data_IF_763067817641
#
_entry.id   IF_763067817641
#
_cell.length_a   1.000
_cell.length_b   1.000
_cell.length_c   1.000
_cell.angle_alpha   90.00
_cell.angle_beta   90.00
_cell.angle_gamma   90.00
#
_symmetry.space_group_name_H-M   'P 1'
#
loop_
_entity.id
_entity.type
_entity.pdbx_description
1 polymer ?
#
# COMPACT_ATOMS: atom_id res chain seq x y z
N UNK A 1 -4.24 -9.25 -2.49
CA UNK A 1 -2.68 -8.65 -2.81
C UNK A 1 -2.07 -9.02 -1.33
N UNK A 2 -0.94 -8.30 -1.47
CA UNK A 2 0.17 -8.78 -0.54
C UNK A 2 0.76 -7.53 -0.38
N UNK A 3 0.86 -6.79 0.96
CA UNK A 3 1.25 -5.94 1.18
C UNK A 3 1.12 -4.54 -0.06
N UNK A 4 1.46 -3.16 0.18
CA UNK A 4 0.85 -2.28 -0.19
C UNK A 4 1.89 -1.14 0.60
N UNK A 5 3.33 -1.47 0.08
CA UNK A 5 3.84 -0.07 1.14
C UNK A 5 4.40 0.87 0.10
N UNK A 6 5.32 2.17 0.85
CA UNK A 6 5.95 2.97 0.11
C UNK A 6 7.54 2.83 0.08
N UNK A 7 8.05 3.19 -0.87
CA UNK A 7 9.48 3.60 -0.89
C UNK A 7 9.92 4.66 -0.33
N UNK A 8 11.19 5.14 0.24
CA UNK A 8 11.58 6.19 0.11
C UNK A 8 12.19 6.87 -1.29
N UNK A 9 12.00 8.29 -1.29
CA UNK A 9 12.72 9.05 -1.98
C UNK A 9 14.37 9.07 -2.08
N UNK A 10 15.35 8.98 -3.13
CA UNK A 10 16.80 8.80 -3.23
C UNK A 10 17.46 10.15 -3.61
N UNK A 11 18.26 11.34 -3.41
CA UNK A 11 19.19 11.72 -3.68
C UNK A 11 18.54 12.92 -5.29
N UNK A 12 18.26 11.74 -6.21
CA UNK A 12 17.54 11.60 -7.64
C UNK A 12 16.54 12.43 -8.16
N UNK A 13 15.46 12.07 -6.95
CA UNK A 13 13.92 13.11 -6.28
C UNK A 13 14.10 14.30 -5.37
N UNK A 14 14.88 15.52 -6.28
CA UNK A 14 14.98 16.52 -4.72
C UNK A 14 13.79 16.71 -4.30
N UNK A 15 12.96 17.06 -3.39
CA UNK A 15 12.15 17.41 -2.65
C UNK A 15 10.66 16.52 -2.44
N UNK A 16 11.02 15.33 -3.04
CA UNK A 16 10.23 13.84 -3.07
C UNK A 16 10.83 13.37 -1.45
N UNK A 17 9.12 13.38 -0.66
CA UNK A 17 10.05 12.16 0.58
C UNK A 17 10.01 10.62 0.41
N UNK A 18 9.02 10.43 -0.35
CA UNK A 18 8.15 8.84 -0.40
C UNK A 18 7.63 8.96 -1.89
N UNK A 19 7.73 8.09 -2.53
CA UNK A 19 7.37 6.73 -3.59
C UNK A 19 6.39 5.98 -3.53
N UNK A 20 5.01 6.07 -4.16
CA UNK A 20 4.18 4.77 -3.86
C UNK A 20 4.20 4.11 -5.60
N UNK A 21 3.64 2.82 -5.09
CA UNK A 21 2.99 1.95 -6.70
C UNK A 21 2.22 2.95 -7.52
N UNK A 22 2.19 2.91 -8.77
CA UNK A 22 1.55 3.04 -9.99
C UNK A 22 -0.06 1.77 -9.75
N UNK A 23 -1.27 2.48 -9.14
CA UNK A 23 -2.15 1.58 -8.83
C UNK A 23 -2.72 1.26 -10.23
N UNK A 24 -2.62 2.49 -11.66
CA UNK A 24 -3.39 1.70 -12.85
C UNK A 24 -3.34 0.81 -13.02
N UNK A 25 -2.82 -0.23 -12.90
CA UNK A 25 -3.21 -1.50 -13.82
C UNK A 25 -4.13 -2.70 -12.80
N UNK A 26 -3.78 -3.07 -11.75
CA UNK A 26 -4.46 -3.17 -10.53
C UNK A 26 -5.96 -2.67 -10.14
N UNK A 27 -6.02 -1.09 -10.68
CA UNK A 27 -7.45 -0.37 -10.70
C UNK A 27 -8.70 -1.37 -11.68
N UNK A 28 -7.90 -1.73 -12.64
CA UNK A 28 -9.15 -2.71 -14.05
C UNK A 28 -9.51 -4.01 -13.53
N UNK A 29 -9.03 -4.44 -11.94
CA UNK A 29 -9.48 -5.56 -11.76
C UNK A 29 -9.98 -5.62 -10.36
N UNK A 30 -10.26 -4.61 -10.08
CA UNK A 30 -10.73 -3.58 -8.71
C UNK A 30 -11.69 -5.26 -7.92
N UNK A 31 -12.49 -5.13 -8.83
CA UNK A 31 -13.62 -5.93 -8.46
C UNK A 31 -13.52 -7.38 -8.09
N UNK A 32 -12.04 -7.67 -8.57
CA UNK A 32 -11.72 -9.61 -8.48
C UNK A 32 -10.48 -9.25 -7.24
N UNK A 33 -10.38 -7.75 -6.47
CA UNK A 33 -9.47 -7.75 -5.22
C UNK A 33 -10.51 -8.24 -4.11
N UNK A 34 -10.40 -9.54 -3.67
CA UNK A 34 -11.21 -10.42 -2.78
C UNK A 34 -10.34 -9.51 -1.41
N UNK A 35 -9.46 -9.38 -1.48
CA UNK A 35 -8.69 -8.30 -0.04
C UNK A 35 -7.26 -8.37 -0.29
N UNK A 36 -6.70 -7.72 1.20
CA UNK A 36 -5.02 -7.04 0.78
C UNK A 36 -4.76 -7.81 2.07
N UNK A 37 -3.81 -8.14 2.19
CA UNK A 37 -3.00 -8.92 3.07
C UNK A 37 -1.77 -8.08 3.87
N UNK A 38 -1.87 -7.49 4.73
CA UNK A 38 -0.36 -6.83 5.51
C UNK A 38 0.66 -7.42 6.41
N UNK A 39 1.42 -7.63 6.36
CA UNK A 39 2.34 -9.04 6.47
C UNK A 39 2.87 -8.52 8.28
N UNK A 40 3.19 -7.29 8.30
CA UNK A 40 3.68 -6.55 9.68
C UNK A 40 3.85 -4.91 9.41
N UNK A 41 3.79 -4.53 10.45
CA UNK A 41 3.54 -2.58 10.11
C UNK A 41 4.72 -1.76 9.85
N UNK A 42 5.61 -2.29 8.85
CA UNK A 42 6.68 -1.21 8.22
C UNK A 42 6.50 -0.46 7.39
N UNK A 43 6.95 0.59 7.15
CA UNK A 43 6.36 1.71 6.10
C UNK A 43 6.49 1.32 4.49
N UNK A 44 7.23 0.57 4.61
CA UNK A 44 7.85 -0.35 2.85
C UNK A 44 6.52 -1.60 2.80
N UNK A 45 5.64 -1.93 3.69
CA UNK A 45 5.08 -3.21 3.61
C UNK A 45 3.32 -2.29 3.94
N UNK A 46 3.13 -0.98 4.33
CA UNK A 46 1.79 -0.70 4.49
C UNK A 46 1.51 0.67 4.34
N UNK A 47 2.80 1.73 3.93
CA UNK A 47 2.77 2.94 3.59
C UNK A 47 1.97 3.79 2.68
N UNK A 48 2.14 2.80 1.62
CA UNK A 48 0.95 2.62 0.60
C UNK A 48 -0.13 2.99 0.73
N UNK A 49 -0.62 2.15 1.74
CA UNK A 49 -2.06 2.51 1.77
C UNK A 49 -2.90 3.31 1.54
N UNK A 50 -2.98 3.99 2.73
CA UNK A 50 -3.33 5.57 2.79
C UNK A 50 -3.78 5.96 1.25
N UNK A 51 -2.75 5.98 0.52
CA UNK A 51 -3.03 6.97 -1.00
C UNK A 51 -3.40 6.30 -1.78
N UNK A 52 -3.63 4.79 -2.23
CA UNK A 52 -3.71 4.33 -2.85
C UNK A 52 -5.65 3.28 -2.10
N UNK A 53 -5.91 3.71 -1.15
CA UNK A 53 -7.28 3.28 -0.65
C UNK A 53 -8.62 3.45 -1.73
N UNK A 54 -8.60 4.85 -2.04
CA UNK A 54 -9.76 4.82 -3.22
C UNK A 54 -9.53 3.91 -4.02
N UNK A 55 -8.78 3.44 -4.60
CA UNK A 55 -8.50 2.31 -5.97
C UNK A 55 -8.58 1.20 -5.55
N UNK A 56 -8.52 0.92 -4.14
CA UNK A 56 -8.28 -0.86 -3.71
C UNK A 56 -9.76 -0.97 -3.25
N UNK A 57 -10.17 0.17 -2.07
CA UNK A 57 -11.66 -0.55 -1.12
C UNK A 57 -12.00 -1.71 -0.76
N UNK A 58 -10.84 -2.63 -0.50
CA UNK A 58 -10.96 -4.11 -0.36
C UNK A 58 -10.55 -4.09 1.05
N UNK A 59 -11.37 -5.91 1.35
CA UNK A 59 -11.21 -6.14 3.07
C UNK A 59 -9.65 -5.96 3.35
N UNK A 60 -8.94 -5.70 4.54
CA UNK A 60 -7.78 -5.89 5.08
C UNK A 60 -7.45 -7.25 6.16
N UNK A 61 -6.87 -8.02 5.68
CA UNK A 61 -6.14 -8.95 7.10
C UNK A 61 -4.86 -8.85 7.24
N UNK A 62 -4.97 -8.88 8.50
CA UNK A 62 -3.39 -8.55 9.03
C UNK A 62 -3.25 -8.31 10.29
N UNK A 63 -2.37 -8.83 11.44
CA UNK A 63 -2.11 -9.17 13.04
C UNK A 63 -2.68 -7.65 13.27
N UNK A 64 -3.26 -7.86 14.92
CA UNK A 64 -3.47 -7.30 15.80
C UNK A 64 -2.96 -5.51 16.45
N UNK A 65 -1.13 -6.13 15.95
CA UNK A 65 -0.16 -5.34 15.93
C UNK A 65 -0.34 -4.56 14.73
N UNK A 66 -0.54 -4.88 13.71
CA UNK A 66 -0.35 -3.95 12.08
C UNK A 66 -1.83 -3.22 12.10
N UNK A 67 -3.23 -3.90 12.38
CA UNK A 67 -3.99 -3.15 12.78
C UNK A 67 -4.42 -1.96 13.70
N UNK A 68 -2.97 -1.62 14.75
CA UNK A 68 -3.11 -0.72 15.91
C UNK A 68 -1.78 0.05 16.24
N UNK A 69 -1.01 -0.38 14.74
CA UNK A 69 0.02 0.37 15.03
C UNK A 69 0.15 2.12 15.02
#
# INVERSE_FOLDING_TARGET
MIDCGSGFADDYLPGVDMIIADSSFIEKYKKDIVGLILTHAHEDHLGGVQYLWNSLKCPIYTTTFTANF
#
